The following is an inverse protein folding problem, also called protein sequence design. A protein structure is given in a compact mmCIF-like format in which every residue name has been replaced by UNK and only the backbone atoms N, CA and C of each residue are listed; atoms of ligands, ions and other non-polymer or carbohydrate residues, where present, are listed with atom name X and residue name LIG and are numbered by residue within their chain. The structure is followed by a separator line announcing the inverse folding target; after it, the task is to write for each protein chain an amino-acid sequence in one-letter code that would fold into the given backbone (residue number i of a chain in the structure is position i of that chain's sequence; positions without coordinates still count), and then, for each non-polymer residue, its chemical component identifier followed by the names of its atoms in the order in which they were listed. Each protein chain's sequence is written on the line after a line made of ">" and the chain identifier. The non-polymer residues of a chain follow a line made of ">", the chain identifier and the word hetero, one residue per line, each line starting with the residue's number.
data_IF_789484415524
#
_entry.id   IF_789484415524
#
_cell.length_a   1.000
_cell.length_b   1.000
_cell.length_c   1.000
_cell.angle_alpha   90.00
_cell.angle_beta   90.00
_cell.angle_gamma   90.00
#
_symmetry.space_group_name_H-M   'P 1'
#
loop_
_entity.id
_entity.type
_entity.pdbx_description
1 polymer ?
#
# COMPACT_ATOMS: atom_id res chain seq x y z
N UNK A 1 -10.05 -9.90 -9.27
CA UNK A 1 -10.13 -8.61 -7.90
C UNK A 1 -10.67 -9.24 -6.54
N UNK A 2 -9.25 -8.09 -5.83
CA UNK A 2 -9.48 -7.62 -4.63
C UNK A 2 -10.20 -7.09 -3.77
N UNK A 3 -10.82 -7.45 -2.96
CA UNK A 3 -12.26 -7.14 -2.22
C UNK A 3 -11.73 -6.43 -0.52
N UNK A 4 -11.02 -5.59 -0.09
CA UNK A 4 -10.59 -5.73 1.11
C UNK A 4 -12.39 -4.98 1.59
N UNK A 5 -12.53 -5.82 2.85
CA UNK A 5 -14.01 -5.42 4.37
C UNK A 5 -13.73 -4.94 5.42
N UNK A 6 -14.29 -4.14 5.80
CA UNK A 6 -14.07 -3.72 6.98
C UNK A 6 -14.31 -5.16 7.61
N UNK A 7 -15.52 -6.06 7.38
CA UNK A 7 -15.66 -7.12 8.26
C UNK A 7 -14.92 -8.26 7.56
N UNK A 8 -14.05 -9.02 8.22
CA UNK A 8 -13.32 -9.99 7.12
C UNK A 8 -14.32 -11.32 6.66
N UNK A 9 -14.15 -11.83 5.90
CA UNK A 9 -12.61 -11.93 5.59
C UNK A 9 -12.62 -11.24 4.29
N UNK A 10 -11.47 -10.76 3.87
CA UNK A 10 -11.23 -10.34 2.86
C UNK A 10 -11.03 -11.59 1.91
N UNK A 11 -11.70 -11.15 0.50
CA UNK A 11 -12.25 -11.95 -0.59
C UNK A 11 -11.43 -11.82 -1.60
N UNK A 12 -11.11 -12.53 -2.65
CA UNK A 12 -10.09 -12.25 -4.14
C UNK A 12 -11.76 -13.15 -5.13
N UNK A 13 -11.59 -12.46 -6.13
CA UNK A 13 -13.16 -13.28 -6.86
C UNK A 13 -12.47 -12.78 -8.41
N UNK A 14 -12.49 -14.06 -9.02
CA UNK A 14 -12.38 -13.82 -10.81
C UNK A 14 -13.76 -12.54 -11.12
N UNK A 15 -12.81 -11.60 -12.34
CA UNK A 15 -14.13 -10.64 -13.22
C UNK A 15 -14.39 -11.76 -13.93
N UNK A 16 -15.43 -10.98 -14.47
CA UNK A 16 -16.42 -11.89 -16.07
C UNK A 16 -17.49 -12.53 -15.41
N UNK A 17 -18.27 -12.29 -14.77
CA UNK A 17 -19.46 -13.02 -14.80
C UNK A 17 -21.25 -12.44 -14.72
N UNK A 18 -22.07 -13.27 -14.46
CA UNK A 18 -23.65 -12.23 -14.70
C UNK A 18 -24.24 -13.26 -13.50
N UNK A 19 -24.87 -12.00 -12.93
CA UNK A 19 -25.84 -12.42 -11.80
C UNK A 19 -25.29 -12.39 -10.36
N UNK A 20 -25.64 -13.35 -9.64
CA UNK A 20 -24.79 -13.95 -8.31
C UNK A 20 -23.37 -14.52 -8.56
N UNK A 21 -22.04 -13.87 -8.14
CA UNK A 21 -20.76 -14.59 -8.55
C UNK A 21 -20.32 -15.06 -7.13
N UNK A 22 -20.90 -14.32 -5.77
CA UNK A 22 -20.23 -14.65 -4.46
C UNK A 22 -19.65 -15.75 -4.16
N UNK A 23 -20.39 -16.86 -4.83
CA UNK A 23 -19.33 -18.71 -4.88
C UNK A 23 -18.69 -18.54 -5.66
N UNK A 24 -19.35 -18.94 -6.95
CA UNK A 24 -18.37 -19.37 -8.39
C UNK A 24 -17.43 -19.00 -8.44
N UNK A 25 -17.23 -17.81 -8.19
CA UNK A 25 -15.99 -17.00 -8.42
C UNK A 25 -15.18 -16.73 -7.49
N UNK A 26 -15.15 -17.21 -6.12
CA UNK A 26 -14.54 -17.13 -5.11
C UNK A 26 -13.40 -17.35 -5.53
N UNK A 27 -12.05 -17.04 -5.49
CA UNK A 27 -10.50 -18.02 -5.71
C UNK A 27 -10.14 -18.01 -4.19
N UNK A 28 -10.08 -17.21 -3.25
CA UNK A 28 -9.60 -17.46 -2.46
C UNK A 28 -9.91 -16.37 -1.28
N UNK A 29 -9.76 -16.56 0.23
CA UNK A 29 -10.19 -15.55 1.06
C UNK A 29 -9.11 -15.49 2.61
N UNK A 30 -8.81 -14.32 2.95
CA UNK A 30 -7.81 -14.39 4.10
C UNK A 30 -8.85 -13.84 5.53
N UNK A 31 -8.52 -14.00 6.48
CA UNK A 31 -8.79 -13.18 7.77
C UNK A 31 -8.36 -12.06 7.88
N UNK A 32 -7.25 -11.82 7.10
CA UNK A 32 -6.51 -10.30 7.79
C UNK A 32 -6.88 -9.44 6.67
N UNK A 33 -7.54 -8.93 6.39
CA UNK A 33 -8.31 -7.54 5.79
C UNK A 33 -7.47 -6.68 6.28
N UNK A 34 -7.55 -5.04 5.37
CA UNK A 34 -7.19 -3.91 5.72
C UNK A 34 -8.80 -3.50 6.01
N UNK A 35 -8.87 -2.51 6.66
CA UNK A 35 -10.01 -1.92 7.14
C UNK A 35 -10.50 -0.29 6.09
N UNK A 36 -9.53 -0.07 6.07
CA UNK A 36 -9.14 1.53 4.99
C UNK A 36 -8.60 1.55 3.67
N UNK A 37 -6.75 1.11 4.51
CA UNK A 37 -5.99 0.75 3.23
C UNK A 37 -6.23 -0.30 2.49
N UNK A 38 -6.45 0.14 1.14
CA UNK A 38 -6.25 -0.64 -0.37
C UNK A 38 -5.10 -1.12 -0.72
N UNK A 39 -5.45 -2.85 -0.95
CA UNK A 39 -4.43 -3.40 -0.72
C UNK A 39 -3.62 -2.93 -2.44
N UNK A 40 -2.76 -3.12 -2.82
CA UNK A 40 -1.20 -3.23 -4.24
C UNK A 40 -0.67 -4.23 -4.16
N UNK A 41 -0.67 -4.61 -5.61
CA UNK A 41 -0.12 -5.60 -6.18
C UNK A 41 0.87 -5.67 -7.25
N UNK A 42 1.81 -6.10 -7.47
CA UNK A 42 2.64 -6.45 -9.01
C UNK A 42 2.44 -7.26 -9.73
N UNK A 43 1.13 -7.82 -9.86
CA UNK A 43 0.61 -8.89 -10.55
C UNK A 43 0.80 -10.32 -9.99
N UNK A 44 2.33 -10.59 -9.04
CA UNK A 44 2.89 -11.79 -8.70
C UNK A 44 2.21 -12.10 -7.00
N UNK A 45 2.25 -10.74 -6.46
CA UNK A 45 2.22 -10.91 -5.15
C UNK A 45 1.20 -9.69 -4.70
N UNK A 46 0.58 -9.63 -3.31
CA UNK A 46 -0.49 -8.78 -3.12
C UNK A 46 -0.12 -8.14 -1.40
N UNK A 47 0.58 -7.06 -1.62
CA UNK A 47 1.07 -6.38 -0.52
C UNK A 47 -0.44 -5.49 0.17
N UNK A 48 -0.26 -5.65 1.48
CA UNK A 48 -1.67 -5.31 2.27
C UNK A 48 -1.07 -5.12 3.63
N UNK A 49 -1.45 -3.39 3.94
CA UNK A 49 -1.28 -3.41 5.55
C UNK A 49 -2.62 -2.90 6.01
N UNK A 50 -2.48 -3.39 7.53
CA UNK A 50 -3.93 -3.33 8.08
C UNK A 50 -3.60 -1.71 8.64
N UNK A 51 -4.69 -1.26 9.51
CA UNK A 51 -5.18 0.07 10.05
C UNK A 51 -4.12 -0.09 11.39
N UNK A 52 -3.16 -1.03 12.16
CA UNK A 52 -2.89 -0.99 12.68
C UNK A 52 -1.28 -1.03 12.51
N UNK A 53 -0.95 -1.00 11.46
CA UNK A 53 0.91 -1.00 10.67
C UNK A 53 1.23 -2.36 10.89
N UNK A 54 0.28 -3.50 10.48
CA UNK A 54 0.68 -5.13 10.23
C UNK A 54 0.67 -5.62 8.36
N UNK A 55 1.73 -5.88 8.34
CA UNK A 55 1.91 -6.24 6.63
C UNK A 55 1.92 -7.73 6.60
N UNK A 56 0.99 -7.92 5.54
CA UNK A 56 1.11 -9.22 5.03
C UNK A 56 1.45 -9.16 3.38
N UNK A 57 2.14 -10.20 3.13
CA UNK A 57 2.29 -10.38 1.48
C UNK A 57 1.59 -12.15 1.15
N UNK A 58 1.10 -12.14 0.37
CA UNK A 58 0.04 -13.16 0.04
C UNK A 58 0.76 -13.21 -1.68
N UNK A 59 0.49 -14.61 -2.34
CA UNK A 59 0.65 -15.01 -3.47
C UNK A 59 -0.80 -14.28 -4.13
N UNK A 60 -0.63 -13.63 -5.44
CA UNK A 60 -1.80 -12.98 -5.86
C UNK A 60 -2.81 -13.73 -7.01
N UNK A 61 -2.24 -14.84 -6.98
CA UNK A 61 -3.38 -16.05 -7.46
C UNK A 61 -4.16 -16.75 -6.45
N UNK A 62 -2.85 -17.23 -5.83
CA UNK A 62 -3.57 -18.68 -5.18
C UNK A 62 -3.87 -18.54 -3.68
N UNK A 63 -3.52 -16.97 -2.96
CA UNK A 63 -4.29 -16.46 -1.52
C UNK A 63 -2.66 -17.11 -0.44
N UNK A 64 -1.64 -17.60 -1.20
CA UNK A 64 -0.68 -18.36 -0.18
C UNK A 64 -0.13 -17.31 0.07
N UNK A 65 -0.17 -16.97 2.20
CA UNK A 65 0.88 -15.98 2.75
C UNK A 65 2.13 -16.46 2.24
N UNK A 66 2.83 -15.58 1.83
CA UNK A 66 4.55 -15.14 1.53
C UNK A 66 4.97 -14.49 3.01
N UNK A 67 4.48 -14.27 3.41
CA UNK A 67 4.77 -13.38 4.78
C UNK A 67 3.37 -12.68 5.55
N UNK A 68 4.22 -12.42 6.77
CA UNK A 68 2.29 -11.62 7.00
C UNK A 68 2.92 -11.12 8.78
N UNK A 69 1.91 -10.86 9.62
CA UNK A 69 2.06 -10.51 11.06
C UNK A 69 3.52 -9.58 11.35
N UNK A 70 3.99 -8.54 10.08
CA UNK A 70 5.61 -7.90 10.30
C UNK A 70 4.66 -6.53 10.48
N UNK A 71 5.24 -5.98 11.80
CA UNK A 71 4.54 -4.75 12.41
C UNK A 71 5.58 -3.48 11.87
N UNK A 72 4.85 -2.80 11.31
CA UNK A 72 6.06 -1.56 10.99
C UNK A 72 5.62 -0.31 12.02
N UNK A 73 6.17 0.62 11.89
CA UNK A 73 6.12 2.40 12.78
C UNK A 73 4.51 2.12 13.06
N UNK A 74 4.24 2.05 14.25
CA UNK A 74 2.84 1.42 15.19
C UNK A 74 2.53 3.48 15.43
N UNK A 75 1.30 2.80 14.64
CA UNK A 75 0.32 4.05 14.04
C UNK A 75 -0.76 3.53 13.48
N UNK A 76 -1.69 4.46 13.14
CA UNK A 76 -2.93 4.34 12.49
C UNK A 76 -2.29 4.62 11.22
N UNK A 77 -3.29 3.96 10.23
CA UNK A 77 -2.90 3.73 8.57
C UNK A 77 -3.99 3.86 8.02
N UNK A 78 -4.24 4.81 7.39
CA UNK A 78 -5.60 5.22 6.80
C UNK A 78 -5.32 5.62 5.22
N UNK A 79 -4.48 5.47 4.69
CA UNK A 79 -3.53 5.81 3.54
C UNK A 79 -2.98 4.50 2.61
N UNK A 80 -3.49 3.98 1.31
CA UNK A 80 -3.24 3.10 0.76
C UNK A 80 -1.75 2.86 0.63
N UNK A 81 -1.31 1.62 0.22
CA UNK A 81 0.22 1.51 0.05
C UNK A 81 0.25 1.63 -1.36
N UNK A 82 1.26 2.20 -2.01
CA UNK A 82 1.84 2.54 -3.21
C UNK A 82 2.97 1.89 -3.77
N UNK A 83 2.79 1.25 -4.84
CA UNK A 83 3.70 0.29 -5.62
C UNK A 83 5.06 1.06 -6.76
N UNK A 84 6.29 1.02 -6.30
CA UNK A 84 6.87 2.17 -7.03
C UNK A 84 7.97 1.80 -7.27
N UNK A 85 9.10 1.68 -8.39
CA UNK A 85 10.29 1.21 -8.47
C UNK A 85 10.97 0.04 -7.51
N UNK A 86 10.04 -1.23 -7.50
CA UNK A 86 10.58 -2.14 -6.56
C UNK A 86 10.23 -1.75 -4.97
N UNK A 87 9.14 -1.01 -4.43
CA UNK A 87 9.47 -0.32 -3.41
C UNK A 87 7.80 -0.31 -2.99
N UNK A 88 7.35 -0.28 -1.91
CA UNK A 88 6.37 -0.03 -1.22
C UNK A 88 6.35 1.08 -0.47
N UNK A 89 5.60 2.62 -0.29
CA UNK A 89 5.26 3.31 0.54
C UNK A 89 4.13 3.35 1.08
N UNK A 90 4.19 3.16 2.44
CA UNK A 90 3.30 3.27 3.51
C UNK A 90 2.90 4.53 4.02
N UNK A 91 2.62 5.17 4.26
CA UNK A 91 2.31 6.31 5.03
C UNK A 91 1.17 5.88 6.35
N UNK A 92 1.91 6.75 7.45
CA UNK A 92 0.50 7.09 8.85
C UNK A 92 0.20 8.20 8.52
N UNK A 93 -0.69 8.23 9.93
CA UNK A 93 -1.47 9.05 9.93
C UNK A 93 -0.96 10.18 10.92
N UNK A 94 0.39 9.69 11.61
CA UNK A 94 1.10 10.71 12.18
C UNK A 94 2.42 11.31 10.74
N UNK A 95 2.44 11.22 9.81
CA UNK A 95 3.00 11.58 8.83
C UNK A 95 4.49 10.77 9.10
N UNK A 96 4.69 9.58 9.30
CA UNK A 96 5.39 8.85 8.92
C UNK A 96 5.18 8.21 7.84
N UNK A 97 6.07 7.99 6.60
CA UNK A 97 6.29 7.10 5.87
C UNK A 97 7.36 6.11 5.74
N UNK A 98 7.00 4.82 5.67
CA UNK A 98 7.63 3.42 5.81
C UNK A 98 8.07 2.75 4.65
N UNK A 99 9.18 2.76 3.98
CA UNK A 99 9.59 2.30 2.69
C UNK A 99 10.23 0.72 2.84
N UNK A 100 9.27 0.01 2.26
CA UNK A 100 9.51 -1.36 2.09
C UNK A 100 10.47 -1.88 1.00
N UNK A 101 11.03 -2.51 0.71
CA UNK A 101 11.19 -3.29 -0.41
C UNK A 101 9.95 -4.02 -0.93
N UNK A 102 9.74 -4.05 -2.49
CA UNK A 102 9.16 -5.42 -2.71
C UNK A 102 9.51 -6.95 -3.21
N UNK A 103 8.76 -7.61 -2.75
CA UNK A 103 9.13 -9.02 -3.08
C UNK A 103 8.78 -10.14 -1.82
N UNK A 104 9.74 -11.41 -1.75
CA UNK A 104 9.13 -12.47 -1.30
C UNK A 104 9.56 -12.53 0.02
N UNK A 105 10.26 -11.42 0.92
CA UNK A 105 10.93 -10.89 2.22
C UNK A 105 10.64 -9.85 2.49
N UNK A 106 10.54 -10.08 4.20
CA UNK A 106 10.08 -8.11 4.43
C UNK A 106 11.48 -7.70 4.95
N UNK A 107 11.68 -6.97 4.48
CA UNK A 107 12.76 -5.75 4.49
C UNK A 107 12.30 -3.77 4.38
N UNK A 108 12.91 -3.49 5.61
CA UNK A 108 12.36 -1.74 5.52
C UNK A 108 13.44 -1.20 5.35
N UNK A 109 13.70 -0.58 4.54
CA UNK A 109 14.39 0.21 3.46
C UNK A 109 14.44 1.33 4.11
N UNK A 110 13.80 2.09 4.36
CA UNK A 110 14.03 3.24 5.27
C UNK A 110 12.50 3.77 6.23
N UNK A 111 12.55 4.78 6.79
CA UNK A 111 11.78 5.43 8.03
C UNK A 111 11.51 6.91 7.61
N UNK A 112 10.56 7.70 6.81
CA UNK A 112 10.47 8.82 7.03
C UNK A 112 9.75 9.74 7.08
N UNK A 113 9.99 10.64 8.53
CA UNK A 113 8.69 11.51 8.85
C UNK A 113 8.63 12.64 8.51
N UNK A 114 7.47 13.53 8.46
CA UNK A 114 7.21 14.61 8.12
C UNK A 114 6.83 15.43 9.50
N UNK A 115 6.46 15.28 10.41
CA UNK A 115 5.66 15.70 11.82
C UNK A 115 4.35 16.17 11.39
N UNK A 116 3.51 15.98 10.50
CA UNK A 116 2.57 16.58 10.07
C UNK A 116 1.20 15.56 10.02
N UNK A 117 0.49 15.43 10.14
CA UNK A 117 -1.02 13.90 10.09
C UNK A 117 -1.51 14.64 9.00
N UNK A 118 -1.71 13.33 8.32
CA UNK A 118 -2.00 12.98 6.52
C UNK A 118 -2.57 11.93 6.86
N UNK A 119 -4.08 11.51 5.96
CA UNK A 119 -4.75 10.69 5.80
C UNK A 119 -4.59 10.67 3.79
N UNK A 120 -3.29 10.94 3.45
CA UNK A 120 -3.22 11.28 1.81
C UNK A 120 -2.36 9.85 1.43
N UNK A 121 -3.02 8.45 0.19
CA UNK A 121 -2.10 8.27 -0.39
C UNK A 121 -0.90 8.81 -0.77
N UNK A 122 0.25 8.34 -0.82
CA UNK A 122 1.49 8.76 -1.47
C UNK A 122 0.88 8.91 -3.43
N UNK A 123 1.76 10.01 -4.08
CA UNK A 123 1.26 10.03 -5.60
C UNK A 123 2.81 9.70 -6.41
N UNK A 124 2.53 8.98 -7.02
CA UNK A 124 4.09 9.11 -7.72
C UNK A 124 3.96 9.01 -9.44
N UNK A 125 5.06 10.37 -9.54
CA UNK A 125 4.85 10.97 -11.06
C UNK A 125 6.65 11.22 -11.56
N UNK A 126 7.08 11.02 -12.30
CA UNK A 126 8.42 11.29 -13.32
C UNK A 126 9.63 11.71 -12.49
N UNK A 127 9.46 9.87 -11.37
CA UNK A 127 10.60 9.87 -10.40
C UNK A 127 10.67 10.59 -9.13
N UNK A 128 9.07 11.64 -9.00
CA UNK A 128 9.25 12.23 -7.78
C UNK A 128 8.02 11.41 -6.83
N UNK A 129 7.72 11.70 -5.65
CA UNK A 129 6.86 11.38 -4.70
C UNK A 129 5.95 12.67 -4.09
N UNK A 130 4.59 12.19 -4.22
CA UNK A 130 3.95 13.84 -3.82
C UNK A 130 3.15 12.94 -2.78
N UNK A 131 3.29 14.11 -1.47
CA UNK A 131 3.12 13.48 -0.27
C UNK A 131 1.88 15.18 0.29
N UNK A 132 0.51 14.91 0.49
CA UNK A 132 -0.20 15.86 0.87
C UNK A 132 -0.35 15.57 2.52
N UNK A 133 -0.03 16.73 3.39
CA UNK A 133 -0.57 16.80 4.68
C UNK A 133 -1.51 17.48 5.10
N UNK A 134 -1.72 18.12 6.10
CA UNK A 134 -2.78 19.01 6.69
C UNK A 134 -2.27 20.78 6.51
N UNK A 135 -1.31 20.90 6.10
CA UNK A 135 -0.05 21.86 5.76
C UNK A 135 0.22 22.28 4.68
N UNK A 136 0.81 21.23 3.93
CA UNK A 136 1.52 21.28 2.40
C UNK A 136 1.10 20.14 1.85
N UNK A 137 1.71 20.29 0.40
CA UNK A 137 1.94 19.88 -0.53
C UNK A 137 3.30 18.91 -0.59
N UNK A 138 4.04 18.14 -0.39
CA UNK A 138 5.54 17.88 -0.22
C UNK A 138 5.65 17.36 -2.05
N UNK A 139 6.75 17.63 -2.20
CA UNK A 139 7.42 16.99 -3.63
C UNK A 139 8.43 16.75 -2.86
N UNK A 140 9.06 15.02 -3.04
CA UNK A 140 10.30 14.80 -2.76
C UNK A 140 10.78 13.23 -4.03
N UNK A 141 11.86 14.03 -4.05
CA UNK A 141 12.88 13.56 -5.57
C UNK A 141 14.17 13.95 -5.63
N UNK A 142 15.17 13.50 -6.68
CA UNK A 142 16.30 13.72 -6.94
C UNK A 142 16.07 15.19 -7.77
N UNK A 143 16.66 16.63 -6.92
CA UNK A 143 16.72 17.74 -8.21
C UNK A 143 17.24 16.91 -9.41
N UNK A 144 16.37 17.23 -10.81
CA UNK A 144 17.02 16.89 -12.03
C UNK A 144 18.21 18.38 -11.80
N UNK A 145 19.39 18.60 -12.29
CA UNK A 145 19.97 19.41 -12.29
C UNK A 145 20.31 20.25 -13.82
N UNK A 146 19.47 20.21 -14.22
CA UNK A 146 18.90 20.68 -15.60
C UNK A 146 18.05 21.81 -15.60
N UNK A 147 18.68 22.70 -15.37
CA UNK A 147 17.75 23.86 -16.19
C UNK A 147 16.75 25.00 -14.74
N UNK A 148 17.65 25.52 -14.09
CA UNK A 148 16.39 27.14 -13.83
C UNK A 148 16.35 27.80 -14.95
N UNK A 149 15.71 27.85 -15.63
CA UNK A 149 15.24 28.58 -16.52
C UNK A 149 14.31 29.94 -15.77
N UNK A 150 15.28 30.86 -15.37
CA UNK A 150 14.92 32.13 -14.97
C UNK A 150 13.94 32.86 -15.95
N UNK A 151 12.55 32.97 -15.55
CA UNK A 151 11.66 33.58 -16.07
C UNK A 151 11.47 35.10 -15.53
#
# INVERSE_FOLDING_TARGET
>A
VFVPTRVSPMQTFRTFGSGDISQSHLVWATPNGPDVPTPVTDGKLLYMINDRGIVYVFDARTGKEIYGGQRIAPATYSSSPVLADGKIYMSNEEGTTVVLKAGPSFEVLAENKFDEYTLASPAVSDGQIFLRTTSALYCVGKRNSAGVASR
#
